data_IF_340260324779
#
_entry.id   IF_340260324779
#
_cell.length_a   1.000
_cell.length_b   1.000
_cell.length_c   1.000
_cell.angle_alpha   90.00
_cell.angle_beta   90.00
_cell.angle_gamma   90.00
#
_symmetry.space_group_name_H-M   'P 1'
#
loop_
_entity.id
_entity.type
_entity.pdbx_description
1 polymer ?
#
# COMPACT_ATOMS: atom_id res chain seq x y z
N UNK A 1 -0.53 -25.53 -6.54
CA UNK A 1 -0.14 -24.14 -6.06
C UNK A 1 -0.22 -23.08 -7.46
N UNK A 2 0.94 -23.45 -8.38
CA UNK A 2 0.79 -22.29 -9.41
C UNK A 2 -0.68 -22.12 -10.27
N UNK A 3 -1.06 -23.28 -10.82
CA UNK A 3 -2.61 -23.14 -11.55
C UNK A 3 -3.89 -22.89 -10.80
N UNK A 4 -3.65 -22.71 -9.09
CA UNK A 4 -4.50 -21.66 -8.52
C UNK A 4 -4.07 -20.05 -8.41
N UNK A 5 -3.00 -20.10 -8.61
CA UNK A 5 -2.61 -18.71 -8.75
C UNK A 5 -2.92 -17.98 -10.00
N UNK A 6 -2.87 -18.93 -11.00
CA UNK A 6 -3.09 -18.46 -12.68
C UNK A 6 -4.57 -18.46 -12.74
N UNK A 7 -5.35 -19.59 -12.15
CA UNK A 7 -6.77 -19.23 -11.89
C UNK A 7 -7.40 -17.60 -11.75
N UNK A 8 -6.99 -17.17 -10.22
CA UNK A 8 -7.37 -16.54 -9.62
C UNK A 8 -7.08 -14.89 -10.29
N UNK A 9 -5.92 -14.67 -10.81
CA UNK A 9 -4.67 -13.93 -11.39
C UNK A 9 -5.99 -13.27 -12.69
N UNK A 10 -6.48 -14.77 -13.37
CA UNK A 10 -7.37 -14.35 -14.84
C UNK A 10 -8.31 -14.15 -14.21
N UNK A 11 -9.46 -14.76 -13.26
CA UNK A 11 -10.29 -13.69 -12.70
C UNK A 11 -10.62 -12.53 -11.82
N UNK A 12 -9.22 -12.16 -11.60
CA UNK A 12 -9.33 -10.41 -10.97
C UNK A 12 -8.55 -9.80 -12.38
N UNK A 13 -8.35 -9.97 -13.58
CA UNK A 13 -8.08 -8.90 -14.62
C UNK A 13 -9.34 -8.64 -15.69
N UNK A 14 -10.17 -10.29 -15.44
CA UNK A 14 -11.17 -9.83 -16.24
C UNK A 14 -12.67 -9.28 -15.42
N UNK A 15 -12.57 -9.33 -14.76
CA UNK A 15 -13.51 -7.78 -13.42
C UNK A 15 -13.30 -6.06 -14.40
N UNK A 16 -14.55 -6.07 -14.29
CA UNK A 16 -14.12 -4.45 -14.40
C UNK A 16 -14.16 -4.07 -13.15
N UNK A 17 -14.40 -4.41 -11.81
CA UNK A 17 -14.04 -4.04 -10.62
C UNK A 17 -12.76 -3.71 -10.66
N UNK A 18 -11.78 -3.99 -10.73
CA UNK A 18 -10.52 -4.24 -11.28
C UNK A 18 -9.65 -2.59 -11.66
N UNK A 19 -10.55 -3.17 -12.84
CA UNK A 19 -10.35 -1.90 -14.54
C UNK A 19 -10.96 -0.44 -13.99
N UNK A 20 -11.61 -0.23 -13.31
CA UNK A 20 -12.07 0.91 -12.99
C UNK A 20 -11.62 1.20 -11.28
N UNK A 21 -11.41 0.49 -10.47
CA UNK A 21 -10.76 1.14 -9.64
C UNK A 21 -9.22 1.45 -10.17
N UNK A 22 -8.40 1.03 -10.89
CA UNK A 22 -7.27 0.96 -11.51
C UNK A 22 -7.27 2.44 -12.07
N UNK A 23 -7.89 2.37 -13.23
CA UNK A 23 -8.33 3.84 -13.56
C UNK A 23 -9.12 5.21 -12.83
N UNK A 24 -9.61 4.95 -11.84
CA UNK A 24 -9.78 5.87 -10.76
C UNK A 24 -8.75 6.43 -9.69
N UNK A 25 -7.94 5.63 -9.86
CA UNK A 25 -6.66 6.03 -8.74
C UNK A 25 -5.96 6.34 -10.08
N UNK A 26 -5.76 5.83 -11.20
CA UNK A 26 -4.72 6.91 -11.97
C UNK A 26 -5.40 8.25 -12.38
N UNK A 27 -6.39 7.95 -12.59
CA UNK A 27 -7.40 9.61 -12.91
C UNK A 27 -6.96 10.51 -11.51
N UNK A 28 -7.07 9.84 -10.41
CA UNK A 28 -6.95 10.80 -9.08
C UNK A 28 -5.46 11.63 -9.09
N UNK A 29 -3.80 10.46 -9.35
CA UNK A 29 -3.02 10.19 -9.47
C UNK A 29 -2.83 11.57 -10.69
N UNK A 30 -3.47 11.79 -11.67
CA UNK A 30 -3.34 12.60 -12.45
C UNK A 30 -3.83 14.15 -12.28
N UNK A 31 -4.92 13.88 -11.20
CA UNK A 31 -5.80 15.66 -11.04
C UNK A 31 -5.10 15.54 -9.98
N UNK A 32 -4.09 15.45 -9.50
CA UNK A 32 -3.23 15.75 -8.34
C UNK A 32 -1.70 16.10 -9.07
N UNK A 33 -1.10 15.86 -9.99
CA UNK A 33 -0.37 16.53 -11.14
C UNK A 33 -1.05 18.10 -11.71
N UNK A 34 -2.08 17.75 -11.81
CA UNK A 34 -2.75 18.67 -12.63
C UNK A 34 -2.94 19.99 -11.46
N UNK A 35 -3.59 19.79 -10.35
CA UNK A 35 -3.57 20.38 -9.40
C UNK A 35 -1.98 21.39 -9.50
N UNK A 36 -0.59 20.62 -9.09
CA UNK A 36 0.21 21.17 -8.76
C UNK A 36 0.79 21.89 -10.27
N UNK A 37 -0.20 21.23 -11.99
CA UNK A 37 0.26 22.31 -12.70
C UNK A 37 -0.31 24.17 -12.50
N UNK A 38 -1.41 23.62 -11.92
CA UNK A 38 -2.21 25.52 -11.70
C UNK A 38 -1.40 25.86 -10.98
N UNK A 39 -0.82 25.51 -9.72
CA UNK A 39 0.17 26.07 -8.61
C UNK A 39 1.29 26.58 -9.46
N UNK A 40 1.52 25.80 -10.32
CA UNK A 40 3.01 26.32 -11.25
C UNK A 40 2.49 27.56 -12.39
N UNK A 41 1.53 27.38 -13.21
CA UNK A 41 1.22 28.52 -13.59
C UNK A 41 0.96 29.64 -13.31
N UNK A 42 0.53 30.13 -11.73
CA UNK A 42 0.54 31.36 -11.05
C UNK A 42 1.85 31.53 -10.49
N UNK A 43 2.61 31.13 -10.38
CA UNK A 43 4.13 31.61 -10.08
C UNK A 43 4.86 32.41 -10.34
N UNK A 44 4.86 33.31 -10.36
CA UNK A 44 6.09 34.41 -10.64
C UNK A 44 7.74 33.95 -10.39
N UNK A 45 8.43 33.82 -11.12
CA UNK A 45 9.82 33.48 -11.28
C UNK A 45 9.99 32.09 -11.09
N UNK A 46 11.03 31.64 -10.45
CA UNK A 46 11.98 30.80 -10.12
C UNK A 46 10.99 29.72 -9.22
N UNK A 47 10.75 28.50 -10.20
CA UNK A 47 9.33 28.02 -9.63
C UNK A 47 9.56 26.24 -9.12
N UNK A 48 9.06 26.02 -7.52
CA UNK A 48 9.56 24.58 -7.09
C UNK A 48 8.92 23.43 -8.09
N UNK A 49 8.41 23.69 -8.66
CA UNK A 49 6.91 22.52 -9.14
C UNK A 49 7.43 22.25 -10.21
N UNK A 50 8.67 21.55 -10.10
CA UNK A 50 8.70 20.57 -11.32
C UNK A 50 8.84 19.11 -11.08
N UNK A 51 9.41 18.32 -12.19
CA UNK A 51 9.56 17.04 -11.88
C UNK A 51 9.74 16.13 -10.71
N UNK A 52 10.88 16.92 -10.67
CA UNK A 52 11.63 16.12 -9.23
C UNK A 52 10.99 16.58 -7.91
N UNK A 53 10.09 17.74 -7.98
CA UNK A 53 9.08 17.96 -6.73
C UNK A 53 8.24 16.97 -6.30
N UNK A 54 7.49 16.63 -8.00
CA UNK A 54 6.66 16.12 -7.54
C UNK A 54 6.49 14.79 -7.48
N UNK A 55 7.56 13.85 -7.91
CA UNK A 55 8.16 12.44 -7.40
C UNK A 55 8.14 12.29 -6.16
N UNK A 56 9.19 13.73 -5.27
CA UNK A 56 9.65 13.50 -4.42
C UNK A 56 8.40 13.77 -3.28
N UNK A 57 7.48 14.29 -4.03
CA UNK A 57 6.05 14.42 -2.66
C UNK A 57 5.38 13.02 -2.76
N UNK A 58 5.42 11.91 -3.73
CA UNK A 58 4.35 11.24 -3.26
C UNK A 58 5.40 10.15 -1.82
N UNK A 59 6.53 10.37 -1.29
CA UNK A 59 6.78 10.06 -0.39
C UNK A 59 5.50 10.19 0.83
N UNK A 60 5.16 11.32 0.77
CA UNK A 60 3.79 11.87 1.74
C UNK A 60 2.97 10.85 1.44
N UNK A 61 2.66 10.09 0.35
CA UNK A 61 1.41 9.30 0.17
C UNK A 61 2.07 8.01 0.27
N UNK A 62 3.33 7.65 0.38
CA UNK A 62 3.82 6.43 0.93
C UNK A 62 2.85 5.68 2.23
N UNK A 63 2.54 6.23 3.40
CA UNK A 63 1.89 5.89 4.39
C UNK A 63 0.45 5.41 4.12
N UNK A 64 -0.10 6.24 2.85
CA UNK A 64 -1.63 6.09 2.99
C UNK A 64 -1.89 4.70 1.85
N UNK A 65 -0.72 4.26 1.44
CA UNK A 65 -0.48 2.63 1.09
C UNK A 65 -1.04 1.87 1.78
N UNK A 66 -0.77 1.66 3.34
CA UNK A 66 -1.22 0.83 4.15
C UNK A 66 -3.02 0.79 4.24
N UNK A 67 -3.25 1.63 4.04
CA UNK A 67 -4.84 1.82 3.67
C UNK A 67 -5.67 1.37 2.51
N UNK A 68 -4.70 1.87 1.25
CA UNK A 68 -5.20 1.20 0.12
C UNK A 68 -5.09 -0.59 0.01
N UNK A 69 -4.11 -0.58 0.56
CA UNK A 69 -3.83 -1.99 0.54
C UNK A 69 -5.03 -3.03 0.56
N UNK A 70 -5.80 -2.45 1.47
CA UNK A 70 -7.39 -2.87 1.30
C UNK A 70 -8.54 -3.18 0.29
N UNK A 71 -7.98 -2.35 -0.59
CA UNK A 71 -8.83 -2.10 -2.29
C UNK A 71 -8.41 -3.21 -2.88
N UNK A 72 -6.95 -3.41 -2.91
CA UNK A 72 -6.12 -4.44 -3.37
C UNK A 72 -6.40 -6.00 -3.36
N UNK A 73 -7.18 -5.96 -1.88
CA UNK A 73 -7.43 -7.60 -1.47
C UNK A 73 -8.72 -7.44 -1.99
N UNK A 74 -9.27 -6.18 -1.68
CA UNK A 74 -10.95 -6.51 -2.00
C UNK A 74 -11.58 -6.94 -3.39
N UNK A 75 -9.96 -6.12 -4.39
CA UNK A 75 -10.11 -6.68 -5.51
C UNK A 75 -9.88 -8.31 -6.10
N UNK A 76 -8.89 -8.66 -5.33
CA UNK A 76 -9.06 -10.20 -5.24
C UNK A 76 -10.11 -11.16 -4.87
N UNK A 77 -10.79 -10.68 -3.25
CA UNK A 77 -11.63 -11.54 -2.30
C UNK A 77 -13.12 -11.08 -2.93
N UNK A 78 -13.60 -9.75 -3.91
CA UNK A 78 -14.92 -9.69 -4.01
C UNK A 78 -15.41 -10.57 -4.60
N UNK A 79 -16.76 -10.33 -3.78
CA UNK A 79 -17.84 -11.32 -4.10
C UNK A 79 -18.04 -12.61 -3.96
N UNK A 80 -17.00 -13.33 -3.69
CA UNK A 80 -16.11 -14.43 -2.96
C UNK A 80 -17.17 -15.16 -1.92
N UNK A 81 -18.15 -14.36 -1.37
CA UNK A 81 -19.23 -15.11 -0.13
C UNK A 81 -20.29 -15.07 -0.84
N UNK A 82 -20.60 -13.97 -1.85
CA UNK A 82 -21.70 -13.65 -2.52
C UNK A 82 -22.31 -14.57 -3.41
N UNK A 83 -21.52 -15.06 -3.99
CA UNK A 83 -20.98 -16.65 -5.16
C UNK A 83 -20.91 -17.72 -4.80
N UNK A 84 -21.10 -17.92 -3.45
CA UNK A 84 -20.27 -19.45 -2.59
C UNK A 84 -19.42 -19.92 -3.66
N UNK A 85 -18.32 -18.71 -3.64
CA UNK A 85 -16.94 -19.56 -4.47
C UNK A 85 -15.92 -20.23 -3.58
N UNK A 86 -16.00 -19.77 -2.05
CA UNK A 86 -14.69 -20.47 -1.26
C UNK A 86 -15.94 -22.03 -0.99
N UNK A 87 -17.04 -21.66 -0.98
CA UNK A 87 -17.89 -23.02 -0.33
C UNK A 87 -17.38 -24.36 -1.86
N UNK A 88 -18.01 -23.69 -3.02
CA UNK A 88 -17.48 -24.30 -4.31
C UNK A 88 -16.46 -25.22 -4.56
N UNK A 89 -14.91 -23.94 -3.69
CA UNK A 89 -13.82 -24.05 -4.09
C UNK A 89 -13.19 -25.67 -2.90
N UNK A 90 -13.80 -25.62 -1.59
CA UNK A 90 -13.21 -26.38 -0.90
C UNK A 90 -14.23 -28.03 -0.95
N UNK A 91 -15.34 -27.58 -1.54
CA UNK A 91 -16.47 -28.91 -2.28
C UNK A 91 -15.62 -29.36 -3.72
N UNK A 92 -14.50 -28.93 -4.18
CA UNK A 92 -14.38 -29.35 -5.10
C UNK A 92 -13.01 -30.24 -4.50
N UNK A 93 -12.92 -30.59 -3.37
CA UNK A 93 -11.62 -31.06 -2.70
C UNK A 93 -10.38 -29.52 -3.07
N UNK A 94 -10.49 -28.66 -2.85
CA UNK A 94 -9.25 -27.98 -3.12
C UNK A 94 -8.91 -27.74 -1.33
N UNK A 95 -7.52 -27.49 -1.09
CA UNK A 95 -7.29 -27.52 0.38
C UNK A 95 -7.14 -26.17 0.86
N UNK A 96 -7.94 -25.77 1.81
CA UNK A 96 -7.83 -24.49 2.13
C UNK A 96 -6.66 -23.47 2.77
N UNK A 97 -5.37 -24.24 3.26
CA UNK A 97 -4.08 -23.73 3.19
C UNK A 97 -3.95 -23.05 1.63
N UNK A 98 -4.27 -24.28 0.37
CA UNK A 98 -4.10 -24.26 -0.61
C UNK A 98 -4.89 -22.61 -1.17
N UNK A 99 -6.34 -22.60 -1.02
CA UNK A 99 -6.51 -21.51 -1.45
C UNK A 99 -6.26 -20.10 -0.57
N UNK A 100 -6.24 -20.22 0.75
CA UNK A 100 -5.50 -19.10 1.06
C UNK A 100 -4.43 -18.18 0.97
N UNK A 101 -3.13 -19.12 0.59
CA UNK A 101 -1.76 -18.99 -0.02
C UNK A 101 -2.00 -18.31 -1.38
N UNK A 102 -2.89 -18.83 -2.25
CA UNK A 102 -3.08 -17.90 -4.09
C UNK A 102 -3.76 -16.86 -3.68
N UNK A 103 -4.60 -16.62 -2.55
CA UNK A 103 -5.29 -15.25 -2.68
C UNK A 103 -4.18 -14.44 -1.89
N UNK A 104 -3.35 -14.67 -1.21
CA UNK A 104 -2.04 -13.91 -0.74
C UNK A 104 -1.09 -13.38 -1.67
N UNK A 105 -0.55 -14.62 -2.48
CA UNK A 105 0.50 -14.22 -3.55
C UNK A 105 -0.27 -13.82 -4.54
N UNK A 106 -1.51 -13.53 -5.35
CA UNK A 106 -2.46 -12.47 -6.07
C UNK A 106 -2.69 -11.25 -5.46
N UNK A 107 -3.04 -11.54 -4.51
CA UNK A 107 -3.23 -9.95 -3.95
C UNK A 107 -1.60 -9.30 -3.60
N UNK A 108 -0.67 -9.73 -3.57
CA UNK A 108 0.64 -9.22 -3.59
C UNK A 108 1.16 -9.03 -5.23
N UNK A 109 0.60 -9.54 -6.01
CA UNK A 109 0.67 -9.58 -7.50
C UNK A 109 0.09 -7.92 -8.06
N UNK A 110 -1.38 -8.19 -7.68
CA UNK A 110 -2.13 -7.33 -7.87
C UNK A 110 -2.23 -5.73 -7.05
N UNK A 111 -1.40 -5.76 -5.92
CA UNK A 111 -0.90 -4.48 -5.83
C UNK A 111 0.42 -3.93 -6.15
N UNK A 112 1.40 -4.74 -6.36
CA UNK A 112 2.55 -4.44 -7.37
C UNK A 112 2.34 -4.08 -8.45
N UNK A 113 1.34 -4.75 -8.93
CA UNK A 113 0.98 -3.86 -10.73
C UNK A 113 0.35 -2.42 -10.27
N UNK A 114 -0.39 -2.17 -9.39
CA UNK A 114 -1.23 -1.02 -9.65
C UNK A 114 -0.19 -0.09 -9.06
N UNK A 115 0.62 -0.60 -7.70
CA UNK A 115 1.97 0.55 -7.48
C UNK A 115 2.80 1.04 -8.60
N UNK A 116 2.90 -0.20 -9.33
CA UNK A 116 4.20 0.03 -10.80
C UNK A 116 3.28 0.80 -11.81
N UNK A 117 1.99 0.73 -11.85
CA UNK A 117 1.17 1.51 -12.75
C UNK A 117 1.08 2.76 -12.00
N UNK A 118 0.79 3.18 -11.35
CA UNK A 118 0.34 4.57 -10.35
C UNK A 118 1.28 5.29 -10.41
N UNK A 119 2.95 5.13 -9.71
CA UNK A 119 4.00 5.61 -10.49
C UNK A 119 4.55 5.82 -11.77
N UNK A 120 4.35 4.87 -12.32
CA UNK A 120 4.55 5.14 -13.81
C UNK A 120 3.40 6.25 -14.43
N UNK A 121 2.41 6.04 -14.01
CA UNK A 121 1.14 7.12 -14.63
C UNK A 121 1.77 8.68 -13.91
N UNK A 122 1.85 8.69 -12.34
CA UNK A 122 2.33 9.98 -12.06
C UNK A 122 3.10 10.53 -12.42
N UNK A 123 4.73 9.69 -12.81
CA UNK A 123 6.06 9.84 -13.51
C UNK A 123 5.55 10.41 -14.71
N UNK A 124 5.21 10.08 -15.59
CA UNK A 124 4.51 10.78 -17.18
C UNK A 124 3.66 11.31 -17.03
N UNK A 125 3.09 11.48 -15.98
CA UNK A 125 1.95 12.68 -15.84
C UNK A 125 3.02 14.48 -15.19
N UNK A 126 3.87 14.34 -14.52
CA UNK A 126 4.70 15.02 -13.79
C UNK A 126 5.63 15.22 -14.71
N UNK A 127 6.07 14.46 -15.53
CA UNK A 127 7.47 14.81 -16.96
C UNK A 127 6.41 15.45 -18.05
N UNK A 128 5.26 15.39 -18.54
CA UNK A 128 4.02 15.78 -19.54
C UNK A 128 3.42 17.38 -19.05
N UNK A 129 3.06 17.09 -17.93
CA UNK A 129 2.84 18.79 -17.42
C UNK A 129 3.78 19.69 -16.53
N UNK A 130 4.93 19.15 -15.78
CA UNK A 130 5.14 19.79 -14.71
C UNK A 130 6.89 20.39 -15.89
N UNK A 131 7.28 19.03 -16.29
CA UNK A 131 8.13 19.01 -17.16
C UNK A 131 9.61 19.30 -16.36
N UNK A 132 10.69 19.11 -17.30
CA UNK A 132 12.07 18.92 -16.50
C UNK A 132 12.68 20.63 -15.89
N UNK A 133 13.32 20.77 -14.74
CA UNK A 133 13.56 21.63 -14.54
C UNK A 133 15.03 22.04 -15.12
N UNK A 134 15.13 23.67 -15.54
CA UNK A 134 16.28 24.14 -15.91
C UNK A 134 17.22 23.87 -15.43
N UNK A 135 18.25 24.22 -15.71
CA UNK A 135 19.79 24.07 -14.92
C UNK A 135 19.97 25.00 -14.14
N UNK A 136 19.72 26.57 -14.59
CA UNK A 136 19.80 27.59 -13.32
C UNK A 136 18.70 26.93 -12.03
N UNK A 137 17.52 26.76 -12.48
CA UNK A 137 16.78 26.23 -11.48
C UNK A 137 17.08 24.67 -10.73
N UNK A 138 17.36 24.05 -11.05
CA UNK A 138 18.06 23.17 -10.47
C UNK A 138 19.06 23.05 -9.54
N UNK A 139 20.49 24.42 -10.11
CA UNK A 139 21.17 24.35 -9.63
C UNK A 139 20.48 25.08 -7.88
N UNK A 140 19.68 26.50 -8.16
CA UNK A 140 18.97 26.87 -7.43
C UNK A 140 18.39 26.14 -6.17
N UNK A 141 17.39 25.16 -6.57
CA UNK A 141 16.82 24.61 -5.78
C UNK A 141 17.29 23.14 -4.97
N UNK A 142 17.99 22.55 -5.81
CA UNK A 142 18.75 21.35 -5.65
C UNK A 142 20.12 20.90 -5.22
N UNK A 143 21.04 21.99 -5.51
CA UNK A 143 22.50 22.25 -5.45
C UNK A 143 22.96 21.64 -6.14
N UNK A 144 21.90 21.09 -7.52
CA UNK A 144 22.69 19.90 -8.70
C UNK A 144 22.08 20.03 -9.79
N UNK A 145 22.61 19.68 -10.68
CA UNK A 145 22.34 19.63 -11.94
C UNK A 145 21.18 19.10 -12.75
N UNK A 146 20.56 19.50 -13.08
CA UNK A 146 18.83 18.87 -13.91
C UNK A 146 18.95 17.26 -13.94
N UNK A 147 19.66 16.68 -14.50
CA UNK A 147 19.95 15.45 -14.66
C UNK A 147 19.98 14.36 -13.36
N UNK A 148 20.60 14.94 -12.37
CA UNK A 148 20.48 14.56 -10.92
C UNK A 148 19.49 15.02 -10.17
N UNK A 149 18.97 15.91 -10.08
CA UNK A 149 17.95 16.16 -9.23
C UNK A 149 16.57 15.31 -9.51
N UNK A 150 16.59 14.54 -10.96
CA UNK A 150 15.48 13.62 -11.54
C UNK A 150 15.72 12.40 -11.12
N UNK A 151 17.08 12.07 -10.68
CA UNK A 151 17.89 10.78 -10.45
C UNK A 151 17.69 10.79 -8.58
N UNK A 152 18.08 12.01 -7.92
CA UNK A 152 17.94 11.85 -6.55
C UNK A 152 16.68 11.75 -6.00
N UNK A 153 15.91 12.19 -6.93
CA UNK A 153 13.87 12.40 -6.66
C UNK A 153 13.20 10.34 -6.66
N UNK A 154 13.83 9.79 -7.66
CA UNK A 154 13.65 8.52 -8.14
C UNK A 154 13.85 7.60 -6.94
N UNK A 155 15.57 7.53 -6.53
CA UNK A 155 16.39 7.02 -5.66
C UNK A 155 15.81 6.97 -4.27
N UNK A 156 15.25 8.49 -4.03
CA UNK A 156 14.66 8.61 -3.10
C UNK A 156 13.19 7.73 -2.90
N UNK A 157 12.62 7.77 -3.99
CA UNK A 157 11.51 7.18 -3.86
C UNK A 157 11.45 5.45 -3.65
N UNK A 158 12.29 4.74 -4.44
CA UNK A 158 12.71 3.68 -4.52
C UNK A 158 13.37 3.47 -3.05
N UNK A 159 14.05 4.14 -2.04
CA UNK A 159 14.84 3.96 -0.92
C UNK A 159 13.65 4.12 -0.09
N UNK A 160 13.03 4.72 -0.20
CA UNK A 160 11.42 5.19 1.02
C UNK A 160 10.55 3.76 0.57
N UNK A 161 9.99 3.25 -0.84
CA UNK A 161 9.62 2.07 -0.72
C UNK A 161 10.07 0.83 -0.49
N UNK A 162 11.44 0.78 -0.12
CA UNK A 162 12.04 -0.50 0.44
C UNK A 162 11.39 -0.40 2.20
N UNK A 163 11.74 0.72 2.70
CA UNK A 163 11.23 0.81 3.84
C UNK A 163 9.53 -0.03 4.00
N UNK A 164 8.60 1.07 3.39
CA UNK A 164 7.32 0.95 3.07
C UNK A 164 6.67 -0.24 2.84
N UNK A 165 7.62 -1.05 1.62
CA UNK A 165 6.78 -2.45 1.08
C UNK A 165 6.77 -3.50 2.69
N UNK A 166 7.59 -3.25 3.35
CA UNK A 166 7.31 -4.53 4.21
C UNK A 166 5.78 -4.83 5.66
N UNK A 167 5.72 -3.76 5.18
CA UNK A 167 4.54 -2.22 6.27
C UNK A 167 3.77 -2.72 5.70
N UNK A 168 3.51 -2.64 3.91
CA UNK A 168 2.44 -2.81 3.30
C UNK A 168 2.14 -4.51 3.01
N UNK A 169 3.17 -4.86 3.29
CA UNK A 169 2.84 -6.93 3.00
C UNK A 169 2.15 -7.24 4.69
N UNK A 170 2.31 -6.23 5.80
CA UNK A 170 1.91 -6.51 6.61
C UNK A 170 0.43 -6.36 6.55
N UNK A 171 0.01 -5.23 6.11
CA UNK A 171 -1.38 -4.30 6.05
C UNK A 171 -1.92 -5.35 4.81
N UNK A 172 -1.22 -6.02 4.45
CA UNK A 172 -2.02 -6.17 3.48
C UNK A 172 -2.81 -8.12 4.00
N UNK A 173 -1.53 -8.85 4.62
CA UNK A 173 -2.20 -9.95 4.99
C UNK A 173 -2.79 -10.14 6.27
N UNK A 174 -3.13 -9.01 6.68
CA UNK A 174 -3.91 -8.59 8.63
C UNK A 174 -5.24 -8.26 7.86
N UNK A 175 -5.37 -7.60 5.91
CA UNK A 175 -6.52 -7.01 5.47
C UNK A 175 -6.86 -8.92 5.10
N UNK A 176 -6.35 -9.51 4.52
CA UNK A 176 -6.86 -10.85 3.86
C UNK A 176 -7.44 -11.33 5.05
N UNK A 177 -6.52 -11.67 6.00
CA UNK A 177 -7.21 -12.39 7.54
C UNK A 177 -8.51 -11.76 7.45
N UNK A 178 -8.65 -10.72 7.46
CA UNK A 178 -10.10 -10.18 7.78
C UNK A 178 -11.39 -10.33 7.10
N UNK A 179 -10.96 -10.34 5.90
CA UNK A 179 -11.81 -11.18 4.58
C UNK A 179 -11.75 -12.51 4.53
N UNK A 180 -10.80 -13.29 4.96
CA UNK A 180 -11.65 -14.68 5.29
C UNK A 180 -12.00 -15.04 6.07
N UNK A 181 -12.19 -14.03 7.02
CA UNK A 181 -12.84 -14.32 8.40
C UNK A 181 -13.99 -13.67 8.59
N UNK A 182 -14.59 -12.66 7.59
CA UNK A 182 -15.65 -12.19 7.77
C UNK A 182 -16.23 -11.79 6.44
N UNK A 183 -17.89 -12.65 6.72
CA UNK A 183 -18.75 -12.84 5.44
C UNK A 183 -18.85 -11.67 4.37
N UNK A 184 -19.42 -10.23 4.88
CA UNK A 184 -19.48 -9.55 4.47
C UNK A 184 -17.99 -8.14 3.93
N UNK A 185 -17.63 -8.17 2.72
CA UNK A 185 -16.55 -7.11 2.07
C UNK A 185 -16.40 -6.56 3.16
N UNK A 186 -17.69 -5.26 3.16
CA UNK A 186 -17.68 -3.89 3.68
C UNK A 186 -17.30 -4.10 5.06
N UNK A 187 -17.63 -5.15 5.81
CA UNK A 187 -17.30 -5.24 7.69
C UNK A 187 -15.99 -5.66 7.50
N UNK A 188 -15.30 -6.48 6.77
CA UNK A 188 -14.40 -6.93 6.61
C UNK A 188 -13.09 -5.80 6.41
N UNK A 189 -13.61 -4.80 5.63
CA UNK A 189 -12.62 -3.25 5.14
C UNK A 189 -12.43 -3.05 6.05
N UNK A 190 -13.78 -2.16 7.30
CA UNK A 190 -13.99 -1.66 7.87
C UNK A 190 -13.21 -2.35 9.05
N UNK A 191 -13.36 -3.53 9.23
CA UNK A 191 -12.67 -3.82 10.25
C UNK A 191 -11.12 -3.70 10.53
N UNK A 192 -10.72 -4.01 9.12
CA UNK A 192 -8.99 -3.73 8.90
C UNK A 192 -8.70 -2.27 8.95
N UNK A 193 -9.44 -1.39 8.88
CA UNK A 193 -9.15 0.40 8.96
C UNK A 193 -9.36 0.59 10.65
N UNK A 194 -10.08 -0.46 10.91
CA UNK A 194 -10.54 -0.22 12.83
C UNK A 194 -9.16 -0.98 13.53
N UNK A 195 -8.56 -1.98 12.81
CA UNK A 195 -7.58 -2.46 13.40
C UNK A 195 -6.22 -1.48 13.38
N UNK A 196 -6.25 -0.99 12.34
CA UNK A 196 -4.78 -0.01 12.32
C UNK A 196 -5.15 0.77 13.06
N UNK A 197 -6.57 1.84 12.74
CA UNK A 197 -6.11 3.13 13.54
C UNK A 197 -6.73 2.87 15.17
N UNK A 198 -7.48 2.15 15.40
CA UNK A 198 -8.06 1.82 16.77
C UNK A 198 -7.29 1.36 17.55
N UNK A 199 -6.37 0.54 16.98
CA UNK A 199 -5.16 -0.28 18.00
C UNK A 199 -3.86 0.58 18.19
N UNK A 200 -3.87 1.76 17.24
CA UNK A 200 -2.46 2.12 17.38
C UNK A 200 -3.21 3.41 18.33
N UNK A 201 -3.96 3.89 18.07
CA UNK A 201 -4.66 4.83 18.64
C UNK A 201 -5.12 4.94 20.20
N UNK A 202 -5.47 3.41 20.88
CA UNK A 202 -5.67 2.92 22.00
C UNK A 202 -4.05 2.28 22.88
N UNK A 203 -3.24 2.12 22.04
CA UNK A 203 -2.04 1.31 22.85
C UNK A 203 -0.87 3.37 22.75
N UNK A 204 -1.49 3.93 22.26
CA UNK A 204 -0.62 5.27 22.15
C UNK A 204 -1.14 5.78 23.30
N UNK A 205 -2.45 6.21 23.70
CA UNK A 205 -3.27 6.48 24.95
C UNK A 205 -3.00 6.01 25.99
N UNK A 206 -3.29 4.48 25.99
CA UNK A 206 -2.70 4.08 27.33
C UNK A 206 -1.26 3.96 27.74
N UNK A 207 -0.57 4.24 26.69
CA UNK A 207 1.20 4.29 27.15
C UNK A 207 1.09 5.59 27.49
N UNK A 208 0.33 6.69 26.90
CA UNK A 208 0.61 8.09 27.76
C UNK A 208 0.08 8.40 29.17
N UNK A 209 -0.98 7.31 29.56
CA UNK A 209 -1.92 7.47 30.47
C UNK A 209 -2.39 6.97 31.45
N UNK A 210 -1.69 5.48 31.15
CA UNK A 210 -1.78 4.25 31.85
C UNK A 210 -0.61 3.58 32.18
N UNK A 211 0.36 3.49 31.56
CA UNK A 211 1.62 2.24 31.56
C UNK A 211 2.69 2.33 30.09
N UNK A 212 4.00 2.71 30.65
CA UNK A 212 4.70 2.87 29.56
C UNK A 212 4.81 1.54 28.47
N UNK A 213 4.25 0.29 29.12
CA UNK A 213 4.29 -0.93 28.31
C UNK A 213 3.34 -0.51 27.30
N UNK A 214 2.42 0.20 27.09
CA UNK A 214 1.54 0.21 26.14
C UNK A 214 2.16 1.00 25.01
N UNK A 215 3.00 1.71 25.14
CA UNK A 215 3.70 2.64 23.88
C UNK A 215 4.83 1.91 23.13
N UNK A 216 5.46 0.84 24.59
CA UNK A 216 6.62 -0.27 23.63
C UNK A 216 5.70 -1.02 22.57
N UNK A 217 4.28 -1.52 23.05
CA UNK A 217 3.23 -2.16 21.77
C UNK A 217 3.24 -1.52 20.82
N UNK A 218 2.90 -0.12 21.11
CA UNK A 218 2.67 1.01 19.94
C UNK A 218 3.93 1.02 19.00
N UNK A 219 4.71 0.73 19.58
CA UNK A 219 5.56 0.69 18.71
C UNK A 219 5.68 -0.64 17.56
N UNK A 220 5.34 -1.50 18.28
CA UNK A 220 5.10 -3.17 16.99
C UNK A 220 3.61 -2.41 16.58
N UNK A 221 3.43 -1.44 16.06
CA UNK A 221 2.18 -1.41 15.39
C UNK A 221 2.79 -0.92 13.76
N UNK A 222 1.90 -1.41 12.72
CA UNK A 222 2.27 -0.69 11.18
C UNK A 222 2.42 0.67 10.75
N UNK A 223 1.44 1.62 11.88
CA UNK A 223 0.94 3.30 11.55
C UNK A 223 2.44 3.81 12.31
N UNK A 224 3.01 2.93 13.61
CA UNK A 224 3.97 4.20 14.34
C UNK A 224 5.19 3.80 12.70
N UNK A 225 5.47 2.63 12.25
CA UNK A 225 6.53 3.07 11.40
C UNK A 225 6.40 3.46 10.21
N UNK A 226 5.08 3.64 9.82
CA UNK A 226 4.42 4.53 8.65
C UNK A 226 5.03 5.53 8.78
N UNK A 227 4.05 6.58 9.56
CA UNK A 227 4.99 7.66 10.54
C UNK A 227 6.19 8.32 9.93
N UNK A 228 6.74 7.07 11.10
CA UNK A 228 8.53 7.59 11.22
C UNK A 228 8.95 7.40 9.70
N UNK A 229 8.56 7.05 8.29
CA UNK A 229 9.11 7.30 7.24
C UNK A 229 8.62 8.96 6.74
N UNK A 230 7.75 9.42 7.39
CA UNK A 230 7.89 10.81 6.77
C UNK A 230 8.52 11.60 8.40
N UNK A 231 9.21 11.40 8.86
CA UNK A 231 9.54 12.19 9.95
C UNK A 231 11.38 11.80 10.00
N UNK A 232 12.01 12.77 9.45
CA UNK A 232 13.14 12.91 9.27
C UNK A 232 14.15 11.77 8.76
N UNK A 233 15.75 11.73 8.77
CA UNK A 233 16.39 11.25 8.20
C UNK A 233 16.01 9.30 8.05
N UNK A 234 16.26 8.63 7.08
CA UNK A 234 16.12 7.10 6.98
C UNK A 234 17.42 6.49 6.76
N UNK A 235 18.13 6.14 8.09
CA UNK A 235 19.17 5.54 8.33
C UNK A 235 18.63 3.80 7.80
N UNK A 236 19.97 3.12 7.29
CA UNK A 236 19.67 1.81 7.16
C UNK A 236 19.01 0.67 8.17
N UNK A 237 19.08 1.32 9.75
CA UNK A 237 18.55 0.48 10.49
C UNK A 237 17.26 0.57 10.60
N UNK A 238 16.59 1.97 10.40
CA UNK A 238 15.03 2.18 10.54
C UNK A 238 14.41 1.09 9.22
N UNK A 239 15.35 0.99 8.21
CA UNK A 239 14.44 0.16 7.05
C UNK A 239 14.70 -1.31 7.81
N UNK A 240 15.53 -1.02 8.74
CA UNK A 240 15.61 -2.80 9.35
C UNK A 240 14.40 -3.38 10.25
N UNK A 241 14.12 -2.42 10.61
CA UNK A 241 13.17 -1.92 12.10
C UNK A 241 11.48 -2.33 10.62
N UNK A 242 11.59 -1.06 9.64
CA UNK A 242 9.91 -1.80 8.86
C UNK A 242 10.31 -2.89 8.11
N UNK A 243 11.53 -3.81 8.15
CA UNK A 243 11.18 -5.17 7.41
C UNK A 243 10.78 -6.18 8.59
N UNK A 244 11.63 -5.66 9.96
CA UNK A 244 11.00 -6.82 11.43
C UNK A 244 9.61 -6.78 11.62
N UNK A 245 9.17 -5.96 11.62
CA UNK A 245 8.03 -4.71 11.90
C UNK A 245 6.89 -6.00 10.99
N UNK A 246 7.03 -5.35 9.50
CA UNK A 246 6.60 -6.19 8.23
C UNK A 246 6.22 -7.24 8.13
N UNK A 247 7.16 -7.92 8.22
CA UNK A 247 7.38 -9.78 7.92
C UNK A 247 6.45 -10.35 9.15
N UNK A 248 7.09 -9.39 10.46
CA UNK A 248 6.32 -10.14 11.90
C UNK A 248 4.74 -10.01 11.47
N UNK A 249 4.17 -9.26 11.49
CA UNK A 249 3.02 -9.07 10.69
C UNK A 249 2.05 -9.52 9.87
N UNK A 250 3.24 -9.76 8.79
CA UNK A 250 2.79 -10.58 7.56
C UNK A 250 2.42 -12.00 8.31
N UNK A 251 3.71 -12.41 9.40
CA UNK A 251 3.58 -14.05 9.53
C UNK A 251 2.48 -14.30 10.23
N UNK A 252 2.17 -13.40 11.81
CA UNK A 252 1.19 -13.29 12.13
C UNK A 252 0.11 -13.72 11.77
N UNK A 253 -0.33 -12.62 10.95
CA UNK A 253 -1.65 -12.37 10.27
C UNK A 253 -2.09 -13.13 9.14
N UNK A 254 -0.79 -13.89 8.34
CA UNK A 254 -0.68 -15.02 7.38
C UNK A 254 -1.77 -16.24 8.52
N UNK A 255 -0.93 -16.87 9.74
CA UNK A 255 -0.62 -17.92 9.89
C UNK A 255 -2.19 -17.32 10.82
N UNK A 256 -2.79 -16.91 11.74
CA UNK A 256 -3.81 -16.38 12.24
C UNK A 256 -5.07 -16.46 11.00
N UNK A 257 -4.78 -15.70 10.35
CA UNK A 257 -6.05 -16.21 9.27
C UNK A 257 -5.97 -17.19 8.74
N UNK A 258 -5.17 -18.29 8.25
CA UNK A 258 -4.57 -19.37 7.32
C UNK A 258 -5.42 -20.37 8.40
N UNK A 259 -5.16 -20.15 9.81
CA UNK A 259 -5.37 -21.17 10.84
C UNK A 259 -7.28 -21.05 11.28
N UNK A 260 -7.13 -20.09 11.20
CA UNK A 260 -9.06 -19.55 11.75
C UNK A 260 -9.92 -20.20 10.19
N UNK A 261 -9.72 -19.73 9.24
CA UNK A 261 -10.09 -19.64 7.69
C UNK A 261 -10.08 -21.85 8.06
N UNK A 262 -9.21 -22.35 7.96
CA UNK A 262 -9.03 -24.03 8.38
C UNK A 262 -10.32 -24.26 9.06
N UNK A 263 -10.91 -23.84 10.32
CA UNK A 263 -11.76 -23.86 11.49
C UNK A 263 -13.14 -23.21 10.94
N UNK A 264 -13.03 -22.40 10.11
CA UNK A 264 -14.40 -21.46 9.95
C UNK A 264 -15.13 -22.81 9.33
N UNK A 265 -16.46 -22.91 9.63
CA UNK A 265 -17.78 -23.35 8.43
C UNK A 265 -18.24 -22.25 7.85
N UNK A 266 -17.68 -23.24 6.04
CA UNK A 266 -18.37 -21.98 4.77
C UNK A 266 -19.96 -22.37 5.12
N UNK A 267 -20.47 -21.64 5.36
CA UNK A 267 -22.41 -21.96 4.66
C UNK A 267 -22.38 -21.37 3.46
#
# INVERSE_FOLDING_TARGET
>A
MLRSIQAECFKVVHRPYFWITTILCALFSVGVIFCLYLIKTEASGVNPVNMPFAVASLLFGLPAGIYLVVLGVDMVFSEQYKYNTLKNEVSFGVGRFRIYASRWVVSLLVLAALYLVLVLVYALASLILLGLPSQADAQAMYGVDAGRSVLNAFRALGFYTLGAFPLWLGGMSLSLACYFLIASSTVAAFSYIGILMVLSMALDNLGQYVNPLFTSLYHLTLNYHMDQLLVGDLPWSKIGQCWLIGLGWTAVSTALGAALFARKEIK
#
